data_IF_644317898555
#
_entry.id   IF_644317898555
#
_cell.length_a   1.000
_cell.length_b   1.000
_cell.length_c   1.000
_cell.angle_alpha   90.00
_cell.angle_beta   90.00
_cell.angle_gamma   90.00
#
_symmetry.space_group_name_H-M   'P 1'
#
loop_
_entity.id
_entity.type
_entity.pdbx_description
1 polymer ?
#
# COMPACT_ATOMS: atom_id res chain seq x y z
N UNK A 1 -17.70 -18.08 -13.68
CA UNK A 1 -16.50 -18.23 -14.04
C UNK A 1 -15.23 -17.12 -14.16
N UNK A 2 -16.29 -16.72 -15.70
CA UNK A 2 -15.24 -15.60 -16.47
C UNK A 2 -14.78 -14.66 -15.48
N UNK A 3 -15.19 -13.82 -14.66
CA UNK A 3 -15.01 -12.79 -13.54
C UNK A 3 -13.40 -13.17 -12.73
N UNK A 4 -13.71 -14.54 -12.21
CA UNK A 4 -12.34 -14.95 -11.42
C UNK A 4 -11.19 -15.12 -12.01
N UNK A 5 -11.58 -15.77 -13.06
CA UNK A 5 -10.71 -15.90 -14.45
C UNK A 5 -9.80 -14.64 -14.36
N UNK A 6 -10.32 -13.49 -14.82
CA UNK A 6 -9.54 -11.97 -14.99
C UNK A 6 -9.48 -11.65 -13.77
N UNK A 7 -9.61 -11.54 -12.55
CA UNK A 7 -9.13 -11.19 -11.23
C UNK A 7 -7.22 -12.07 -11.16
N UNK A 8 -7.58 -13.06 -11.80
CA UNK A 8 -6.29 -14.09 -11.33
C UNK A 8 -5.28 -13.49 -12.07
N UNK A 9 -5.88 -13.20 -13.47
CA UNK A 9 -4.84 -12.70 -14.25
C UNK A 9 -4.05 -11.57 -14.07
N UNK A 10 -5.24 -10.57 -13.57
CA UNK A 10 -4.69 -9.10 -13.20
C UNK A 10 -3.75 -9.24 -11.90
N UNK A 11 -4.12 -9.80 -11.00
CA UNK A 11 -3.07 -10.32 -9.84
C UNK A 11 -1.81 -10.55 -10.12
N UNK A 12 -1.48 -12.02 -11.09
CA UNK A 12 -0.36 -12.29 -11.65
C UNK A 12 0.53 -11.73 -12.68
N UNK A 13 -0.09 -10.73 -12.98
CA UNK A 13 0.52 -9.49 -14.02
C UNK A 13 1.10 -8.72 -12.85
N UNK A 14 0.30 -8.05 -11.99
CA UNK A 14 1.13 -7.13 -10.91
C UNK A 14 2.04 -7.99 -10.20
N UNK A 15 1.95 -8.89 -10.01
CA UNK A 15 3.06 -9.69 -8.79
C UNK A 15 4.26 -10.04 -10.14
N UNK A 16 4.26 -10.18 -11.09
CA UNK A 16 5.08 -10.38 -12.61
C UNK A 16 5.84 -9.16 -12.61
N UNK A 17 4.66 -8.01 -12.44
CA UNK A 17 5.53 -6.07 -13.05
C UNK A 17 6.59 -6.11 -11.61
N UNK A 18 5.86 -6.11 -10.55
CA UNK A 18 6.62 -5.54 -9.34
C UNK A 18 8.23 -6.13 -9.01
N UNK A 19 7.83 -7.96 -9.41
CA UNK A 19 8.63 -8.43 -8.89
C UNK A 19 9.52 -8.94 -10.16
N UNK A 20 9.89 -9.12 -11.31
CA UNK A 20 10.56 -8.88 -12.60
C UNK A 20 10.69 -7.72 -12.86
N UNK A 21 9.93 -6.34 -12.39
CA UNK A 21 10.35 -5.40 -12.97
C UNK A 21 11.33 -4.36 -11.83
N UNK A 22 11.69 -4.92 -10.13
CA UNK A 22 13.05 -4.68 -9.62
C UNK A 22 14.30 -5.65 -10.13
N UNK A 23 14.13 -6.50 -10.80
CA UNK A 23 14.65 -7.72 -10.64
C UNK A 23 15.21 -7.17 -12.09
N UNK A 24 14.79 -6.43 -13.29
CA UNK A 24 14.98 -5.67 -14.41
C UNK A 24 15.63 -4.26 -14.05
N UNK A 25 14.81 -3.36 -13.59
CA UNK A 25 15.72 -2.55 -12.73
C UNK A 25 17.37 -2.67 -12.23
N UNK A 26 17.44 -3.73 -11.49
CA UNK A 26 18.95 -4.05 -11.05
C UNK A 26 19.73 -4.09 -12.36
N UNK A 27 19.45 -5.12 -12.98
CA UNK A 27 20.48 -5.84 -13.82
C UNK A 27 20.67 -4.85 -15.02
N UNK A 28 19.83 -3.73 -15.41
CA UNK A 28 20.09 -2.72 -17.06
C UNK A 28 20.09 -1.36 -16.52
N UNK A 29 20.28 -0.95 -15.21
CA UNK A 29 20.76 0.37 -14.95
C UNK A 29 19.26 1.35 -15.50
N UNK A 30 20.55 2.47 -16.10
CA UNK A 30 19.36 3.63 -16.30
C UNK A 30 17.87 3.16 -17.49
N UNK A 31 18.56 2.08 -18.16
CA UNK A 31 17.13 1.38 -19.33
C UNK A 31 16.42 0.76 -18.58
N UNK A 32 16.90 -0.03 -17.99
CA UNK A 32 15.94 -1.42 -16.81
C UNK A 32 15.24 -0.62 -15.93
N UNK A 33 15.21 0.71 -15.62
CA UNK A 33 14.37 1.60 -15.06
C UNK A 33 12.96 2.94 -16.16
N UNK A 34 13.94 2.68 -16.71
CA UNK A 34 12.65 3.20 -17.68
C UNK A 34 12.10 2.11 -18.65
N UNK A 35 12.20 0.94 -18.89
CA UNK A 35 11.78 0.25 -19.21
C UNK A 35 10.81 -0.45 -18.09
N UNK A 36 10.94 -0.39 -17.04
CA UNK A 36 10.07 -1.08 -15.95
C UNK A 36 8.99 0.42 -15.67
N UNK A 37 9.66 0.95 -15.38
CA UNK A 37 8.75 2.20 -15.26
C UNK A 37 7.53 2.40 -16.40
N UNK A 38 7.45 2.41 -17.67
CA UNK A 38 7.12 2.05 -18.75
C UNK A 38 5.81 1.25 -18.54
N UNK A 39 6.37 0.07 -18.43
CA UNK A 39 5.73 -1.38 -18.05
C UNK A 39 4.81 -1.09 -16.54
N UNK A 40 5.39 -0.39 -15.96
CA UNK A 40 4.17 -0.15 -14.63
C UNK A 40 3.21 0.96 -14.90
N UNK A 41 3.42 1.85 -15.40
CA UNK A 41 2.50 2.93 -16.21
C UNK A 41 1.33 2.17 -16.75
N UNK A 42 1.68 1.37 -17.67
CA UNK A 42 1.03 0.05 -18.70
C UNK A 42 -0.26 -0.22 -18.08
N UNK A 43 0.46 -0.96 -17.18
CA UNK A 43 -0.55 -1.84 -16.28
C UNK A 43 -1.19 -1.09 -15.32
N UNK A 44 -0.36 -0.22 -14.56
CA UNK A 44 -1.38 0.86 -13.83
C UNK A 44 -2.96 1.20 -14.89
N UNK A 45 -2.51 1.88 -16.12
CA UNK A 45 -3.22 1.89 -16.71
C UNK A 45 -4.28 1.10 -17.32
N UNK A 46 -4.23 0.19 -17.57
CA UNK A 46 -4.86 -0.90 -17.68
C UNK A 46 -5.45 -1.47 -16.89
N UNK A 47 -5.65 -1.26 -15.46
CA UNK A 47 -6.19 -1.55 -13.94
C UNK A 47 -7.22 -0.11 -14.21
N UNK A 48 -6.85 0.57 -14.14
CA UNK A 48 -7.54 2.16 -14.40
C UNK A 48 -8.99 1.71 -15.40
N UNK A 49 -8.36 1.60 -16.29
CA UNK A 49 -9.44 1.05 -17.46
C UNK A 49 -10.55 0.43 -17.08
N UNK A 50 -10.10 -0.53 -16.66
CA UNK A 50 -10.70 -2.34 -16.03
C UNK A 50 -11.55 -2.00 -14.65
N UNK A 51 -11.01 -0.79 -13.75
CA UNK A 51 -11.76 -0.18 -12.64
C UNK A 51 -13.22 0.65 -13.00
N UNK A 52 -14.23 0.16 -11.92
CA UNK A 52 -15.56 0.69 -11.90
C UNK A 52 -14.97 2.32 -11.76
N UNK A 53 -15.83 3.18 -11.57
CA UNK A 53 -16.43 4.23 -10.96
C UNK A 53 -16.09 4.40 -9.50
N UNK A 54 -16.34 3.79 -8.90
CA UNK A 54 -16.71 3.70 -7.69
C UNK A 54 -14.88 3.48 -6.87
N UNK A 55 -13.94 2.96 -7.89
CA UNK A 55 -12.48 2.57 -7.56
C UNK A 55 -11.43 3.45 -7.66
N UNK A 56 -11.62 4.20 -8.62
CA UNK A 56 -10.77 4.87 -9.65
C UNK A 56 -10.40 6.11 -8.36
N UNK A 57 -11.58 6.94 -7.48
CA UNK A 57 -10.90 7.54 -6.89
C UNK A 57 -10.08 7.56 -5.86
N UNK A 58 -10.00 5.88 -5.43
CA UNK A 58 -9.25 5.22 -4.54
C UNK A 58 -7.72 5.18 -5.03
N UNK A 59 -7.75 4.54 -6.53
CA UNK A 59 -6.47 4.22 -7.07
C UNK A 59 -5.98 5.91 -7.53
N UNK A 60 -6.92 6.53 -7.53
CA UNK A 60 -5.93 8.19 -7.92
C UNK A 60 -5.32 8.51 -6.39
N UNK A 61 -6.36 8.71 -5.62
CA UNK A 61 -5.59 9.11 -3.95
C UNK A 61 -4.10 8.42 -3.80
N UNK A 62 -4.20 6.97 -4.02
CA UNK A 62 -3.58 5.62 -3.68
C UNK A 62 -2.11 6.50 -4.76
N UNK A 63 -2.67 6.81 -5.90
CA UNK A 63 -1.22 7.52 -6.91
C UNK A 63 -0.58 8.46 -5.95
N UNK A 64 -1.27 9.86 -5.39
CA UNK A 64 -1.27 10.79 -5.47
C UNK A 64 -0.52 10.84 -3.69
N UNK A 65 -1.02 10.08 -2.48
CA UNK A 65 -0.30 10.05 -1.58
C UNK A 65 0.77 9.23 -1.47
N UNK A 66 1.23 8.40 -1.92
CA UNK A 66 1.93 7.40 -2.64
C UNK A 66 3.48 8.04 -3.11
N UNK A 67 2.84 8.91 -4.33
CA UNK A 67 4.12 10.48 -4.45
C UNK A 67 4.79 10.87 -3.51
N UNK A 68 3.53 11.83 -2.73
CA UNK A 68 4.21 12.49 -2.00
C UNK A 68 4.52 11.87 -0.77
N UNK A 69 4.53 10.67 -0.21
CA UNK A 69 4.70 9.60 1.15
C UNK A 69 6.27 9.67 0.54
N UNK A 70 6.29 8.95 -1.04
CA UNK A 70 7.93 8.82 -1.52
C UNK A 70 8.92 9.83 -1.25
N UNK A 71 7.91 11.20 -2.00
CA UNK A 71 9.33 12.22 -1.93
C UNK A 71 9.41 12.21 -0.31
N UNK A 72 8.49 12.16 0.21
CA UNK A 72 9.28 12.71 1.91
C UNK A 72 10.00 11.87 2.23
N UNK A 73 9.62 10.39 2.43
CA UNK A 73 10.42 9.80 2.85
C UNK A 73 12.02 9.84 2.59
N UNK A 74 12.07 9.57 1.07
CA UNK A 74 13.54 9.53 0.25
C UNK A 74 14.11 10.66 0.65
N UNK A 75 13.24 12.00 -0.28
CA UNK A 75 14.00 13.06 -0.79
C UNK A 75 14.33 14.16 0.26
N UNK A 76 12.73 14.42 1.67
CA UNK A 76 12.87 15.21 2.38
C UNK A 76 13.70 14.65 3.99
N UNK A 77 13.30 13.57 3.77
CA UNK A 77 13.66 13.01 5.71
C UNK A 77 14.89 12.14 5.33
N UNK A 78 14.72 11.87 4.01
CA UNK A 78 16.08 10.61 3.76
C UNK A 78 16.11 9.23 4.25
N UNK A 79 15.47 8.70 4.52
CA UNK A 79 15.32 7.41 5.16
C UNK A 79 16.02 6.01 4.50
N UNK A 80 16.26 6.15 3.20
CA UNK A 80 16.26 5.53 2.27
C UNK A 80 17.02 6.51 0.94
N UNK A 81 17.63 5.71 0.32
CA UNK A 81 18.25 6.21 -0.98
C UNK A 81 17.84 5.03 -1.97
N UNK A 82 17.40 5.70 -3.01
CA UNK A 82 17.41 4.53 -4.30
C UNK A 82 19.20 4.52 -5.27
N UNK A 83 19.00 3.42 -5.88
CA UNK A 83 20.35 2.66 -6.16
C UNK A 83 21.04 4.15 -7.88
N UNK A 84 20.05 4.91 -8.49
CA UNK A 84 20.77 5.57 -9.01
C UNK A 84 20.44 7.28 -8.38
N UNK A 85 20.38 7.75 -7.48
CA UNK A 85 19.84 8.26 -6.40
C UNK A 85 19.05 9.15 -7.34
N UNK A 86 17.55 9.12 -8.02
CA UNK A 86 16.76 9.40 -8.09
C UNK A 86 15.37 8.58 -8.01
N UNK A 87 14.05 8.95 -7.70
CA UNK A 87 13.33 8.13 -6.98
C UNK A 87 12.54 7.95 -8.71
N UNK A 88 12.38 6.26 -8.81
CA UNK A 88 12.18 5.86 -10.09
C UNK A 88 10.62 5.54 -10.61
N UNK A 89 10.55 6.41 -11.60
CA UNK A 89 8.79 6.75 -12.27
C UNK A 89 8.02 5.29 -11.92
N UNK A 90 8.30 4.20 -11.83
CA UNK A 90 7.79 2.91 -11.38
C UNK A 90 7.39 2.98 -9.99
N UNK A 91 7.99 3.92 -9.01
CA UNK A 91 7.82 3.65 -7.97
C UNK A 91 6.05 4.32 -7.35
N UNK A 92 5.43 5.12 -7.75
CA UNK A 92 3.63 5.58 -8.13
C UNK A 92 2.77 5.02 -8.30
N UNK A 93 3.05 3.91 -9.79
CA UNK A 93 2.21 3.58 -9.89
C UNK A 93 2.22 1.92 -8.89
N UNK A 94 3.76 1.53 -8.85
CA UNK A 94 3.68 0.15 -8.17
C UNK A 94 2.83 -0.30 -6.90
N UNK A 95 3.10 1.64 -5.63
CA UNK A 95 2.15 1.28 -5.34
C UNK A 95 0.53 0.76 -5.24
N UNK A 96 0.27 1.97 -6.41
CA UNK A 96 -1.22 1.66 -6.54
C UNK A 96 -1.43 0.24 -7.21
N UNK A 97 -0.48 -0.53 -7.85
CA UNK A 97 -0.68 -1.74 -7.85
C UNK A 97 -0.59 -2.74 -6.67
N UNK A 98 0.48 -2.63 -5.65
CA UNK A 98 0.61 -3.23 -4.50
C UNK A 98 -0.80 -2.92 -3.82
N UNK A 99 -1.19 -1.67 -3.77
CA UNK A 99 -2.58 -1.64 -3.36
C UNK A 99 -3.60 -2.66 -3.42
N UNK A 100 -4.10 -2.25 -4.69
CA UNK A 100 -4.91 -3.25 -5.46
C UNK A 100 -4.79 -4.65 -5.14
N UNK A 101 -3.85 -5.30 -5.49
CA UNK A 101 -3.26 -6.62 -4.70
C UNK A 101 -3.61 -6.75 -3.60
N UNK A 102 -3.38 -6.13 -2.45
CA UNK A 102 -3.16 -6.47 -1.25
C UNK A 102 -5.22 -6.06 -0.68
N UNK A 103 -5.80 -5.35 -1.49
CA UNK A 103 -7.12 -5.11 -1.32
C UNK A 103 -7.88 -6.82 -1.57
N UNK A 104 -7.28 -7.29 -2.55
CA UNK A 104 -8.03 -8.53 -3.17
C UNK A 104 -7.28 -9.49 -2.20
N UNK A 105 -6.37 -9.85 -1.66
CA UNK A 105 -5.83 -10.44 -0.58
C UNK A 105 -6.53 -10.70 0.47
N UNK A 106 -6.46 -9.04 0.96
CA UNK A 106 -7.37 -9.14 2.27
C UNK A 106 -8.87 -9.19 2.44
N UNK A 107 -9.40 -9.33 1.35
CA UNK A 107 -10.65 -9.56 0.82
C UNK A 107 -11.15 -10.88 1.20
N UNK A 108 -9.50 -12.09 0.97
CA UNK A 108 -9.88 -13.73 1.31
C UNK A 108 -9.15 -13.92 2.58
N UNK A 109 -8.78 -13.01 3.20
CA UNK A 109 -8.06 -13.60 4.78
C UNK A 109 -9.21 -13.78 5.63
N UNK A 110 -9.13 -14.62 6.87
CA UNK A 110 -9.95 -15.08 7.03
C UNK A 110 -9.94 -13.72 8.42
N UNK A 111 -11.04 -14.12 9.30
CA UNK A 111 -11.65 -12.92 10.70
C UNK A 111 -10.22 -13.10 11.30
N UNK A 112 -9.69 -12.00 12.21
CA UNK A 112 -8.60 -12.05 12.91
C UNK A 112 -7.38 -12.29 12.62
N UNK A 113 -7.15 -12.32 11.20
CA UNK A 113 -5.78 -12.71 10.18
C UNK A 113 -4.93 -11.47 10.98
N UNK A 114 -5.15 -10.11 11.01
CA UNK A 114 -4.73 -8.92 11.32
C UNK A 114 -3.82 -8.94 12.60
N UNK A 115 -4.61 -10.03 13.58
CA UNK A 115 -3.97 -10.00 14.65
C UNK A 115 -2.86 -10.73 15.11
N UNK A 116 -3.19 -11.38 14.46
CA UNK A 116 -2.21 -12.83 14.08
C UNK A 116 -0.49 -12.24 13.30
N UNK A 117 -0.96 -11.38 12.40
CA UNK A 117 0.62 -10.80 12.16
C UNK A 117 0.75 -9.90 13.03
N UNK A 118 0.21 -9.07 13.21
CA UNK A 118 0.38 -7.99 14.83
C UNK A 118 1.59 -9.00 15.77
N UNK A 119 0.89 -9.79 16.18
CA UNK A 119 1.17 -11.21 17.34
C UNK A 119 2.69 -11.64 17.17
N UNK A 120 2.87 -12.12 15.59
CA UNK A 120 4.22 -12.54 15.10
C UNK A 120 5.23 -11.38 14.66
N UNK A 121 4.91 -10.36 14.22
CA UNK A 121 5.55 -9.31 14.41
C UNK A 121 6.31 -8.29 15.82
N UNK A 122 5.60 -8.88 16.72
CA UNK A 122 6.11 -8.39 18.11
C UNK A 122 7.38 -8.82 18.58
N UNK A 123 7.36 -9.77 18.64
CA UNK A 123 8.46 -10.88 19.42
C UNK A 123 9.82 -10.31 18.59
N UNK A 124 9.76 -10.15 16.87
CA UNK A 124 10.84 -10.02 16.10
C UNK A 124 11.27 -8.43 16.00
N UNK A 125 10.14 -7.70 16.25
CA UNK A 125 10.49 -6.33 16.30
C UNK A 125 11.55 -6.39 17.97
N UNK A 126 10.87 -6.81 18.64
CA UNK A 126 11.48 -6.78 20.16
C UNK A 126 12.55 -7.16 20.16
N UNK A 127 12.77 -8.29 19.51
CA UNK A 127 14.29 -8.65 19.22
C UNK A 127 15.41 -7.87 18.81
N UNK A 128 14.61 -7.21 17.72
CA UNK A 128 15.99 -6.08 16.61
C UNK A 128 16.32 -4.89 17.63
N UNK A 129 15.27 -4.69 18.12
CA UNK A 129 15.36 -3.57 19.28
C UNK A 129 16.05 -3.54 20.78
N UNK A 130 16.05 -4.61 21.11
CA UNK A 130 16.58 -4.87 22.17
C UNK A 130 18.25 -5.32 21.99
N UNK A 131 18.49 -5.53 20.44
CA UNK A 131 19.77 -5.60 19.88
C UNK A 131 20.54 -4.68 19.57
N UNK A 132 19.99 -3.30 19.53
CA UNK A 132 20.19 -2.21 19.10
C UNK A 132 19.97 -2.08 17.67
N UNK A 133 19.86 -3.19 16.80
CA UNK A 133 19.89 -3.29 15.18
C UNK A 133 18.61 -2.56 14.63
N UNK A 134 17.15 -2.36 15.10
CA UNK A 134 16.57 -1.80 14.41
C UNK A 134 15.12 -1.04 15.23
N UNK A 135 16.31 -0.30 16.33
CA UNK A 135 15.18 0.30 17.35
C UNK A 135 14.16 1.49 16.73
N UNK A 136 14.15 2.14 15.56
CA UNK A 136 13.01 2.31 15.05
C UNK A 136 11.64 1.17 14.54
N UNK A 137 11.96 -0.04 14.54
CA UNK A 137 10.77 -1.25 14.55
C UNK A 137 9.79 -1.06 15.37
N UNK A 138 10.30 -0.46 16.67
CA UNK A 138 9.17 -0.22 18.23
C UNK A 138 8.19 0.83 17.39
N UNK A 139 8.84 1.97 16.89
CA UNK A 139 7.78 3.35 16.43
C UNK A 139 6.96 2.92 15.28
N UNK A 140 7.41 2.29 14.18
CA UNK A 140 6.63 1.81 12.98
C UNK A 140 5.88 0.64 13.61
N UNK A 141 5.77 -0.23 14.44
CA UNK A 141 5.35 -1.35 14.99
C UNK A 141 3.79 -0.45 15.62
N UNK A 142 4.35 0.45 16.67
CA UNK A 142 3.15 1.30 17.05
C UNK A 142 2.19 1.67 16.08
N UNK A 143 2.79 2.51 15.25
CA UNK A 143 2.22 2.89 14.22
C UNK A 143 0.96 2.09 13.18
N UNK A 144 1.74 1.15 13.27
CA UNK A 144 1.28 -0.15 12.13
C UNK A 144 -0.63 -0.43 13.50
N UNK A 145 -0.20 -0.66 14.53
CA UNK A 145 -1.09 -1.01 15.73
C UNK A 145 -1.92 0.13 15.30
N UNK A 146 -1.40 1.06 15.39
CA UNK A 146 -2.49 2.30 15.56
C UNK A 146 -3.27 2.37 13.92
N UNK A 147 -2.88 2.15 13.11
CA UNK A 147 -3.79 2.10 11.94
C UNK A 147 -5.07 0.40 11.70
N UNK A 148 -4.25 -0.17 12.64
CA UNK A 148 -5.40 -1.21 13.40
C UNK A 148 -6.82 -0.93 14.04
N UNK A 149 -6.03 0.06 14.44
CA UNK A 149 -7.03 0.70 15.41
C UNK A 149 -7.87 2.09 14.87
N UNK A 150 -7.44 2.65 14.15
CA UNK A 150 -8.39 4.37 13.38
C UNK A 150 -9.45 3.20 12.71
N UNK A 151 -9.04 1.96 11.98
CA UNK A 151 -10.03 2.05 10.95
C UNK A 151 -10.66 0.55 10.82
N UNK A 152 -11.63 0.18 10.41
CA UNK A 152 -12.08 -1.04 10.18
C UNK A 152 -11.40 -1.71 9.06
N UNK A 153 -10.42 -1.14 8.23
CA UNK A 153 -9.92 -1.95 7.15
C UNK A 153 -8.42 -2.91 7.91
N UNK A 154 -8.97 -3.70 8.62
CA UNK A 154 -7.87 -4.08 9.92
C UNK A 154 -7.51 -4.99 8.42
N UNK A 155 -7.73 -5.76 7.90
CA UNK A 155 -7.19 -6.89 7.29
C UNK A 155 -6.57 -6.66 6.02
N UNK A 156 -6.72 -5.66 5.55
CA UNK A 156 -5.86 -4.40 4.47
C UNK A 156 -4.61 -3.91 4.85
N UNK A 157 -4.63 -3.53 6.05
CA UNK A 157 -3.50 -3.38 6.83
C UNK A 157 -2.20 -4.15 7.21
N UNK A 158 -2.97 -4.93 7.74
CA UNK A 158 -2.30 -6.67 7.97
C UNK A 158 -1.68 -7.02 6.54
N UNK A 159 -2.32 -6.87 5.66
CA UNK A 159 -1.72 -7.53 4.06
C UNK A 159 -0.92 -6.79 3.85
N UNK A 160 -1.06 -5.27 4.15
CA UNK A 160 -0.36 -4.58 3.41
C UNK A 160 1.50 -4.43 4.31
N UNK A 161 1.34 -4.23 5.17
CA UNK A 161 2.42 -4.76 6.31
C UNK A 161 3.18 -5.63 5.38
N UNK A 162 2.51 -6.94 5.77
CA UNK A 162 3.60 -8.15 4.97
C UNK A 162 4.02 -8.08 3.69
N UNK A 163 2.78 -7.72 2.91
CA UNK A 163 3.10 -7.55 1.62
C UNK A 163 4.22 -6.48 0.86
N UNK A 164 4.17 -5.37 1.92
CA UNK A 164 5.86 -4.14 1.43
C UNK A 164 6.86 -4.63 2.16
N UNK A 165 6.28 -5.53 3.70
CA UNK A 165 7.66 -6.07 3.74
C UNK A 165 8.21 -6.94 3.05
N UNK A 166 7.60 -8.09 2.43
CA UNK A 166 8.11 -8.84 0.97
C UNK A 166 8.83 -8.25 0.35
N UNK A 167 8.38 -6.83 -0.35
CA UNK A 167 8.82 -6.41 -1.59
C UNK A 167 10.09 -5.74 -0.70
N UNK A 168 9.90 -5.06 0.63
CA UNK A 168 11.28 -4.31 0.75
C UNK A 168 12.73 -5.02 0.92
N UNK A 169 12.17 -6.45 1.44
CA UNK A 169 13.05 -7.39 1.83
C UNK A 169 13.92 -7.98 -0.38
N UNK A 170 12.99 -7.82 -0.86
CA UNK A 170 13.35 -8.05 -1.94
C UNK A 170 14.03 -7.21 -2.59
N UNK A 171 13.60 -6.13 -2.83
CA UNK A 171 14.52 -4.67 -3.32
C UNK A 171 15.42 -4.24 -2.47
N UNK A 172 15.33 -4.25 -1.25
CA UNK A 172 16.69 -3.82 -0.37
C UNK A 172 17.84 -5.10 -0.86
N UNK A 173 17.29 -6.66 -0.88
CA UNK A 173 18.07 -7.35 -1.31
C UNK A 173 19.08 -7.99 -2.93
N UNK A 174 18.07 -7.25 -3.72
CA UNK A 174 18.59 -6.75 -5.03
C UNK A 174 19.33 -5.59 -4.97
N UNK A 175 19.43 -4.48 -3.81
CA UNK A 175 19.64 -3.49 -4.17
C UNK A 175 19.44 -2.23 -4.86
N UNK A 176 17.92 -2.35 -5.00
CA UNK A 176 17.38 -1.38 -5.89
C UNK A 176 16.88 -0.17 -4.81
N UNK A 177 17.16 0.10 -3.69
CA UNK A 177 17.08 1.19 -2.50
C UNK A 177 18.08 0.42 -1.33
N UNK A 178 18.41 1.60 -0.32
CA UNK A 178 19.08 0.87 0.39
C UNK A 178 18.54 2.11 1.68
N UNK A 179 18.52 1.32 3.02
CA UNK A 179 18.01 1.92 4.22
C UNK A 179 19.26 2.64 4.68
N UNK A 180 18.98 3.90 5.50
CA UNK A 180 20.15 4.27 5.90
C UNK A 180 20.20 3.81 7.39
N UNK A 181 21.62 3.44 8.08
CA UNK A 181 21.62 2.37 9.27
C UNK A 181 21.16 3.67 10.59
N UNK A 182 21.55 4.81 10.36
CA UNK A 182 20.80 5.71 11.43
C UNK A 182 19.78 6.57 10.83
N UNK A 183 18.17 6.61 11.49
CA UNK A 183 17.60 7.28 10.88
C UNK A 183 17.85 9.27 11.09
N UNK A 184 17.73 9.70 10.20
CA UNK A 184 17.61 11.17 10.44
C UNK A 184 16.88 11.88 11.50
N UNK A 185 17.32 12.75 11.71
CA UNK A 185 16.21 13.44 13.03
C UNK A 185 15.87 12.83 14.62
N UNK A 186 15.97 11.50 14.53
CA UNK A 186 15.46 10.61 15.21
C UNK A 186 16.66 10.13 16.20
N UNK A 187 17.69 9.97 15.45
CA UNK A 187 18.64 9.50 16.11
C UNK A 187 18.65 7.47 16.36
N UNK A 188 17.67 7.48 15.80
CA UNK A 188 17.48 5.29 15.90
C UNK A 188 18.06 4.76 14.50
N UNK A 189 18.66 3.99 15.04
CA UNK A 189 18.75 2.76 14.09
C UNK A 189 17.84 1.81 13.75
N UNK A 190 18.22 1.77 12.03
CA UNK A 190 17.70 0.67 11.24
C UNK A 190 18.11 -0.43 10.78
N UNK A 191 17.30 -1.39 10.49
CA UNK A 191 18.02 -2.61 8.98
C UNK A 191 17.70 -1.91 8.31
N UNK A 192 17.81 -2.99 7.08
CA UNK A 192 17.98 -2.79 5.69
C UNK A 192 17.09 -3.80 4.75
N UNK A 193 15.89 -3.82 4.90
CA UNK A 193 14.98 -2.73 5.65
C UNK A 193 14.61 -2.88 7.07
N UNK A 194 14.08 -1.99 7.59
CA UNK A 194 13.58 -2.18 9.12
C UNK A 194 12.36 -3.36 8.89
N UNK A 195 11.95 -3.81 10.19
CA UNK A 195 11.72 -5.18 10.14
C UNK A 195 9.89 -4.67 9.98
N UNK A 196 9.48 -3.41 10.63
CA UNK A 196 8.33 -3.09 10.63
C UNK A 196 8.24 -2.07 9.25
N UNK A 197 9.09 -1.81 8.61
CA UNK A 197 8.78 -0.85 7.23
C UNK A 197 7.09 -0.72 6.64
N UNK A 198 6.26 -1.98 6.61
CA UNK A 198 5.49 -1.77 6.26
C UNK A 198 4.62 -1.35 7.03
N UNK A 199 4.53 -0.27 8.00
CA UNK A 199 3.92 0.01 8.73
C UNK A 199 3.78 1.77 7.77
N UNK A 200 4.25 2.06 7.08
CA UNK A 200 4.86 2.99 6.47
C UNK A 200 3.18 3.58 5.23
N UNK A 201 3.45 2.16 4.92
CA UNK A 201 2.21 1.54 3.39
C UNK A 201 1.13 1.74 3.99
N UNK A 202 1.18 1.32 5.78
CA UNK A 202 -0.57 1.14 6.31
C UNK A 202 -0.70 2.73 6.48
N UNK A 203 -0.08 3.55 7.23
CA UNK A 203 -0.19 5.01 6.94
C UNK A 203 -0.79 5.25 5.78
N UNK A 204 -0.56 5.76 4.38
CA UNK A 204 -0.62 5.83 3.26
C UNK A 204 -2.22 5.16 2.90
N UNK A 205 -2.28 3.93 3.00
CA UNK A 205 -3.54 3.36 2.41
C UNK A 205 -4.59 3.64 3.50
N UNK A 206 -4.45 4.11 5.01
CA UNK A 206 -5.27 4.61 5.62
C UNK A 206 -6.06 6.19 5.53
N UNK A 207 -4.51 6.35 5.01
CA UNK A 207 -5.08 8.01 4.27
C UNK A 207 -5.80 8.11 3.04
N UNK A 208 -5.55 6.72 2.36
CA UNK A 208 -6.38 6.57 0.90
C UNK A 208 -7.77 6.50 1.63
N UNK A 209 -8.07 5.41 2.12
CA UNK A 209 -9.57 4.62 3.03
C UNK A 209 -10.02 6.09 2.99
N UNK A 210 -9.42 6.58 4.12
CA UNK A 210 -9.57 7.89 4.91
C UNK A 210 -10.66 9.06 4.27
N UNK A 211 -10.09 9.32 2.83
CA UNK A 211 -9.99 10.28 1.89
C UNK A 211 -11.27 9.54 0.85
N UNK A 212 -11.16 8.51 0.24
CA UNK A 212 -12.11 7.95 -0.24
C UNK A 212 -13.77 7.41 0.67
N UNK A 213 -13.55 7.18 2.17
CA UNK A 213 -15.10 6.89 2.60
C UNK A 213 -15.51 8.61 2.77
N UNK A 214 -14.78 9.93 3.05
CA UNK A 214 -15.53 10.85 3.06
C UNK A 214 -16.11 10.90 1.41
N UNK A 215 -15.64 10.84 0.78
CA UNK A 215 -16.25 11.26 -1.06
C UNK A 215 -17.60 10.21 -0.61
N UNK A 216 -17.80 9.61 -0.62
CA UNK A 216 -18.73 8.30 -0.45
C UNK A 216 -19.89 8.55 0.04
N UNK A 217 -19.40 9.39 1.39
CA UNK A 217 -20.23 9.97 2.49
C UNK A 217 -21.07 11.26 2.14
N UNK A 218 -20.37 11.69 1.16
CA UNK A 218 -20.57 13.23 0.68
C UNK A 218 -21.90 13.10 0.01
N UNK A 219 -23.17 14.08 0.68
CA UNK A 219 -24.28 13.94 -0.24
C UNK A 219 -24.75 14.56 -1.38
N UNK A 220 -23.54 15.05 -2.19
CA UNK A 220 -23.31 15.97 -3.68
C UNK A 220 -22.94 14.87 -4.57
N UNK A 221 -22.85 14.03 -4.40
CA UNK A 221 -23.12 13.00 -5.58
C UNK A 221 -23.01 11.33 -6.02
N UNK A 222 -23.83 11.56 -5.25
CA UNK A 222 -24.80 10.40 -5.68
C UNK A 222 -26.65 10.82 -5.88
N UNK A 223 -27.29 10.87 -6.48
CA UNK A 223 -28.67 11.58 -7.22
C UNK A 223 -29.30 10.11 -7.21
N UNK A 224 -28.75 8.79 -7.29
CA UNK A 224 -29.59 7.66 -7.24
C UNK A 224 -30.34 7.34 -6.05
N UNK A 225 -29.11 7.35 -4.40
CA UNK A 225 -29.60 6.72 -3.46
C UNK A 225 -30.08 7.64 -3.09
N UNK A 226 -30.40 8.96 -2.72
CA UNK A 226 -31.41 10.00 -2.27
C UNK A 226 -33.00 9.34 -3.10
N UNK A 227 -33.06 8.89 -4.32
CA UNK A 227 -34.52 8.34 -4.51
C UNK A 227 -34.85 7.19 -4.22
N UNK A 228 -34.41 6.39 -3.58
CA UNK A 228 -34.31 4.92 -2.88
C UNK A 228 -35.16 4.91 -1.99
N UNK A 229 -34.68 5.90 -0.81
CA UNK A 229 -34.83 6.35 0.41
C UNK A 229 -36.20 7.19 0.40
N UNK A 230 -36.48 7.87 -0.29
CA UNK A 230 -37.76 8.55 -0.94
C UNK A 230 -38.77 7.71 -1.06
N UNK A 231 -38.76 7.10 -1.97
CA UNK A 231 -39.89 6.10 -1.99
C UNK A 231 -39.93 4.98 -1.24
N UNK A 232 -39.15 4.83 -0.17
CA UNK A 232 -39.28 3.68 0.71
C UNK A 232 -40.15 4.26 1.80
N UNK A 233 -39.87 5.60 2.36
CA UNK A 233 -40.22 6.55 2.72
C UNK A 233 -41.46 6.81 2.91
N UNK A 234 -42.22 6.48 1.67
CA UNK A 234 -43.51 7.10 1.00
C UNK A 234 -44.70 6.00 1.05
N UNK A 235 -44.18 4.67 0.68
CA UNK A 235 -44.65 3.43 0.91
C UNK A 235 -44.74 3.05 2.53
N UNK A 236 -44.62 3.57 3.42
CA UNK A 236 -44.32 3.53 4.54
C UNK A 236 -45.70 4.15 4.97
N UNK A 237 -45.79 5.42 4.58
CA UNK A 237 -47.01 5.90 5.33
C UNK A 237 -48.34 6.07 4.28
N UNK A 238 -48.27 4.91 3.65
CA UNK A 238 -49.69 4.73 3.17
C UNK A 238 -50.41 3.52 3.33
N UNK A 239 -49.73 2.71 4.35
CA UNK A 239 -50.16 1.61 5.42
C UNK A 239 -50.77 2.27 6.80
N UNK A 240 -51.27 3.28 6.78
CA UNK A 240 -52.10 3.70 8.59
C UNK A 240 -53.06 4.52 8.13
#
# INVERSE_FOLDING_TARGET
MRIMGEFGTMNALIIATVAGGLLIDQHWALYGQVAVSALAWIVFAALWMRSGRERRPALAACLLIATAGEAFLSLVWGVYAYRLGNIPLFVPPGHVLLFFLGTQIAERLPARSEWVVAALALPLVGLLAWNGRDTLGPLLYALFLACLWLSPSRRLYATMFVLSLAMELYGTWLGNWVWVPQVPWLGLTATNPPLAAGAFYCVLDLLVVSLTARQLASPGLNPSVASHHAATCKARSSLR
#
